data_IF_910310367746
#
_entry.id   IF_910310367746
#
_cell.length_a   1.000
_cell.length_b   1.000
_cell.length_c   1.000
_cell.angle_alpha   90.00
_cell.angle_beta   90.00
_cell.angle_gamma   90.00
#
_symmetry.space_group_name_H-M   'P 1'
#
loop_
_entity.id
_entity.type
_entity.pdbx_description
1 polymer ?
#
# COMPACT_ATOMS: atom_id res chain seq x y z
N UNK A 1 -4.81 3.91 20.71
CA UNK A 1 -3.77 2.83 20.81
C UNK A 1 -3.60 3.10 18.89
N UNK A 2 -2.24 2.27 18.86
CA UNK A 2 -1.96 2.36 17.61
C UNK A 2 -2.20 0.98 16.93
N UNK A 3 -2.74 0.74 15.52
CA UNK A 3 -3.03 -0.40 15.08
C UNK A 3 -1.67 -1.12 14.86
N UNK A 4 -1.05 -1.73 15.34
CA UNK A 4 -0.01 -2.17 15.71
C UNK A 4 -0.20 -3.19 14.48
N UNK A 5 1.32 -3.22 13.75
CA UNK A 5 1.15 -3.70 12.58
C UNK A 5 1.33 -5.56 12.95
N UNK A 6 0.68 -6.20 13.00
CA UNK A 6 0.73 -7.70 13.27
C UNK A 6 1.78 -8.60 12.54
N UNK A 7 2.00 -8.12 11.14
CA UNK A 7 2.69 -8.68 10.18
C UNK A 7 4.19 -8.65 10.47
N UNK A 8 4.22 -7.20 10.73
CA UNK A 8 6.07 -6.91 10.68
C UNK A 8 6.09 -7.41 11.93
N UNK A 9 5.60 -7.30 13.40
CA UNK A 9 5.88 -8.23 14.55
C UNK A 9 6.16 -9.30 14.27
N UNK A 10 5.20 -10.40 13.73
CA UNK A 10 5.55 -11.74 13.26
C UNK A 10 6.69 -11.90 12.84
N UNK A 11 6.94 -10.96 11.70
CA UNK A 11 8.14 -11.35 10.98
C UNK A 11 9.69 -11.25 11.64
N UNK A 12 9.50 -9.78 13.16
CA UNK A 12 10.56 -9.56 13.85
C UNK A 12 10.77 -10.45 14.68
N UNK A 13 9.69 -11.64 15.05
CA UNK A 13 9.66 -12.66 15.96
C UNK A 13 10.10 -13.80 15.36
N UNK A 14 10.09 -14.07 14.48
CA UNK A 14 10.50 -15.22 13.81
C UNK A 14 11.95 -15.46 13.36
N UNK A 15 12.49 -13.85 13.19
CA UNK A 15 13.77 -13.53 12.76
C UNK A 15 14.73 -13.78 14.27
N UNK A 16 14.32 -13.17 15.36
CA UNK A 16 14.61 -14.15 16.92
C UNK A 16 14.72 -15.21 17.05
N UNK A 17 13.87 -15.93 16.37
CA UNK A 17 13.76 -17.42 16.70
C UNK A 17 14.38 -18.08 15.99
N UNK A 18 14.79 -17.87 15.03
CA UNK A 18 15.85 -18.57 13.42
C UNK A 18 17.00 -18.11 14.32
N UNK A 19 17.59 -17.26 14.55
CA UNK A 19 18.86 -17.03 15.53
C UNK A 19 19.43 -17.71 16.57
N UNK A 20 18.08 -17.82 17.71
CA UNK A 20 18.12 -18.41 18.70
C UNK A 20 18.42 -19.94 18.33
N UNK A 21 17.11 -20.59 17.42
CA UNK A 21 17.28 -21.62 17.10
C UNK A 21 18.45 -21.86 16.18
N UNK A 22 18.98 -21.01 15.29
CA UNK A 22 20.44 -21.38 14.47
C UNK A 22 21.72 -21.86 15.81
N UNK A 23 21.70 -20.63 16.54
CA UNK A 23 22.62 -20.73 17.73
C UNK A 23 22.55 -22.20 18.52
N UNK A 24 21.12 -22.61 19.14
CA UNK A 24 21.27 -24.38 19.46
C UNK A 24 21.22 -25.29 18.35
N UNK A 25 21.07 -25.15 17.20
CA UNK A 25 21.54 -25.86 16.15
C UNK A 25 23.08 -25.98 15.83
N UNK A 26 23.75 -25.08 15.81
CA UNK A 26 25.26 -24.75 15.33
C UNK A 26 26.23 -25.21 16.51
N UNK A 27 25.18 -25.57 17.54
CA UNK A 27 26.21 -25.99 19.59
C UNK A 27 26.20 -27.24 19.09
N UNK A 28 25.08 -27.64 18.28
CA UNK A 28 24.55 -29.34 18.64
C UNK A 28 25.29 -29.86 17.59
N UNK A 29 25.33 -29.33 16.36
CA UNK A 29 26.00 -29.64 15.32
C UNK A 29 27.89 -30.31 15.36
N UNK A 30 28.40 -28.65 16.12
CA UNK A 30 29.38 -28.84 16.45
C UNK A 30 30.32 -29.72 17.68
N UNK A 31 29.27 -30.23 18.34
CA UNK A 31 29.54 -30.87 19.90
C UNK A 31 29.76 -32.41 19.12
N UNK A 32 29.12 -32.62 18.28
CA UNK A 32 29.10 -34.38 17.22
C UNK A 32 30.30 -34.83 16.69
N UNK A 33 31.08 -34.37 16.76
CA UNK A 33 32.37 -35.13 16.54
C UNK A 33 33.52 -35.66 17.63
N UNK A 34 33.19 -36.63 17.90
CA UNK A 34 33.97 -37.57 19.25
C UNK A 34 35.08 -37.52 19.65
N UNK A 35 36.38 -37.64 18.08
CA UNK A 35 37.36 -37.38 18.17
C UNK A 35 38.15 -36.64 17.84
N UNK A 36 38.46 -35.62 17.63
CA UNK A 36 38.56 -34.27 17.52
C UNK A 36 38.20 -33.35 17.72
N UNK A 37 37.48 -32.96 19.00
CA UNK A 37 37.31 -31.98 19.68
C UNK A 37 35.56 -30.91 18.87
N UNK A 38 35.87 -30.00 19.30
CA UNK A 38 34.45 -29.10 18.49
C UNK A 38 34.50 -28.85 17.31
N UNK A 39 33.69 -29.30 16.83
CA UNK A 39 33.86 -29.54 14.77
C UNK A 39 33.35 -27.70 14.90
N UNK A 40 34.51 -26.81 14.71
CA UNK A 40 33.98 -25.22 14.54
C UNK A 40 34.15 -24.77 12.93
N UNK A 41 34.32 -26.00 12.08
CA UNK A 41 34.05 -25.84 10.24
C UNK A 41 32.77 -25.83 9.64
N UNK A 42 32.19 -26.57 10.88
CA UNK A 42 30.47 -27.01 10.64
C UNK A 42 29.46 -25.74 11.66
N UNK A 43 30.10 -25.84 12.33
CA UNK A 43 28.89 -24.87 13.38
C UNK A 43 29.03 -23.07 13.32
N UNK A 44 30.48 -23.02 12.49
CA UNK A 44 30.43 -21.06 12.26
C UNK A 44 29.70 -20.63 11.37
N UNK A 45 29.75 -21.87 10.17
CA UNK A 45 28.89 -21.50 8.58
C UNK A 45 26.91 -21.63 9.50
N UNK A 46 27.34 -22.44 9.92
CA UNK A 46 25.64 -22.78 10.28
C UNK A 46 25.22 -21.50 11.09
N UNK A 47 25.63 -21.11 12.74
CA UNK A 47 25.90 -19.93 13.34
C UNK A 47 25.56 -18.48 11.91
N UNK A 48 26.76 -18.26 11.38
CA UNK A 48 26.85 -17.31 10.25
C UNK A 48 25.55 -17.31 9.60
N UNK A 49 24.75 -18.01 8.65
CA UNK A 49 23.44 -18.57 7.62
C UNK A 49 22.49 -18.27 8.72
N UNK A 50 22.37 -18.98 10.22
CA UNK A 50 21.25 -18.17 11.05
C UNK A 50 20.71 -17.13 11.28
N UNK A 51 22.20 -16.84 11.37
CA UNK A 51 22.11 -14.70 11.97
C UNK A 51 22.27 -13.88 11.20
N UNK A 52 22.70 -14.23 9.89
CA UNK A 52 22.44 -13.43 8.11
C UNK A 52 21.01 -13.57 8.21
N UNK A 53 20.27 -14.89 8.19
CA UNK A 53 19.05 -14.57 7.91
C UNK A 53 17.83 -14.31 8.56
N UNK A 54 18.23 -14.60 10.14
CA UNK A 54 17.20 -14.03 11.13
C UNK A 54 17.52 -12.01 10.81
N UNK A 55 18.67 -11.67 10.59
CA UNK A 55 18.93 -9.83 10.09
C UNK A 55 17.82 -9.92 8.72
N UNK A 56 17.57 -10.91 8.35
CA UNK A 56 17.17 -10.48 6.76
C UNK A 56 15.48 -10.24 6.81
N UNK A 57 14.75 -11.39 8.16
CA UNK A 57 13.76 -10.78 8.51
C UNK A 57 13.44 -9.93 9.04
N UNK A 58 14.56 -9.29 9.96
CA UNK A 58 14.08 -8.30 10.91
C UNK A 58 14.11 -7.30 9.88
N UNK A 59 15.41 -7.27 8.99
CA UNK A 59 14.82 -5.80 8.08
C UNK A 59 14.40 -5.92 7.17
N UNK A 60 13.30 -6.79 6.47
CA UNK A 60 12.28 -7.06 6.03
C UNK A 60 11.00 -6.36 7.13
N UNK A 61 10.48 -7.10 8.62
CA UNK A 61 10.15 -6.46 9.13
C UNK A 61 10.02 -5.06 9.42
N UNK A 62 10.80 -4.53 9.51
CA UNK A 62 11.20 -3.38 9.30
C UNK A 62 10.40 -1.84 8.52
N UNK A 63 11.12 -2.40 7.33
CA UNK A 63 10.30 -2.03 5.85
C UNK A 63 9.04 -2.35 6.18
N UNK A 64 8.26 -3.24 6.69
CA UNK A 64 6.54 -3.67 6.01
C UNK A 64 5.81 -2.50 6.88
N UNK A 65 6.78 -2.42 8.30
CA UNK A 65 6.13 -1.01 9.43
C UNK A 65 6.08 0.07 8.69
N UNK A 66 7.68 0.66 8.35
CA UNK A 66 7.32 1.75 7.67
C UNK A 66 6.76 2.02 6.45
N UNK A 67 6.55 1.09 5.12
CA UNK A 67 5.24 1.32 4.42
C UNK A 67 4.20 1.37 5.43
N UNK A 68 3.50 0.66 6.02
CA UNK A 68 2.23 0.38 6.54
C UNK A 68 2.31 1.86 7.23
N UNK A 69 2.87 2.47 7.87
CA UNK A 69 3.08 3.67 8.66
C UNK A 69 3.27 4.67 7.20
N UNK A 70 3.72 4.91 6.01
CA UNK A 70 3.58 5.69 5.29
C UNK A 70 2.09 5.69 4.80
N UNK A 71 1.91 4.86 4.52
CA UNK A 71 0.59 3.83 3.82
C UNK A 71 -0.36 4.96 4.95
N UNK A 72 -0.94 4.55 6.12
CA UNK A 72 -1.53 5.14 7.46
C UNK A 72 -1.45 6.57 7.11
N UNK A 73 -0.28 7.26 7.70
CA UNK A 73 -0.05 8.78 7.00
C UNK A 73 -0.82 9.16 5.69
N UNK A 74 -0.38 8.68 4.93
CA UNK A 74 -0.87 9.34 3.49
C UNK A 74 -2.40 8.96 3.56
N UNK A 75 -3.30 7.91 3.78
CA UNK A 75 -4.60 7.81 3.96
C UNK A 75 -5.74 8.55 5.37
N UNK A 76 -4.23 8.49 6.84
CA UNK A 76 -5.31 9.05 7.27
C UNK A 76 -5.22 10.92 7.15
N UNK A 77 -4.39 11.72 6.89
CA UNK A 77 -4.25 13.06 6.75
C UNK A 77 -4.90 13.58 5.34
N UNK A 78 -5.49 12.37 5.28
CA UNK A 78 -6.63 12.93 3.75
C UNK A 78 -8.07 13.05 4.42
N UNK A 79 -8.13 12.54 5.88
CA UNK A 79 -9.27 12.01 6.76
C UNK A 79 -9.42 12.54 8.26
N UNK A 80 -8.51 13.98 8.31
CA UNK A 80 -8.81 14.45 9.72
C UNK A 80 -9.17 16.08 9.43
N UNK A 81 -9.91 16.28 8.72
CA UNK A 81 -11.13 17.34 9.23
C UNK A 81 -12.01 16.36 9.80
N UNK A 82 -11.91 16.13 11.31
CA UNK A 82 -13.26 16.61 12.29
C UNK A 82 -12.56 16.41 13.38
N UNK A 83 -12.75 17.23 14.53
CA UNK A 83 -12.91 16.76 15.65
C UNK A 83 -11.65 17.01 16.77
N UNK A 84 -11.06 18.52 16.78
CA UNK A 84 -10.46 19.04 18.04
C UNK A 84 -10.54 20.51 17.68
N UNK A 85 -11.82 21.33 18.97
CA UNK A 85 -12.17 22.55 18.25
C UNK A 85 -10.84 23.33 18.92
N UNK A 86 -10.53 24.46 18.36
CA UNK A 86 -10.41 25.66 19.24
C UNK A 86 -10.49 26.94 17.62
N UNK A 87 -11.42 27.62 18.20
CA UNK A 87 -11.98 29.10 16.89
C UNK A 87 -10.61 29.53 16.11
N UNK A 88 -9.99 29.31 14.67
CA UNK A 88 -9.98 30.35 13.85
C UNK A 88 -10.58 30.37 12.97
N UNK A 89 -11.04 31.31 11.73
CA UNK A 89 -12.21 31.73 10.61
C UNK A 89 -11.29 31.09 9.45
N UNK A 90 -12.69 30.46 8.65
CA UNK A 90 -12.21 30.48 7.06
C UNK A 90 -11.37 30.97 6.26
N UNK A 91 -10.47 30.04 6.12
CA UNK A 91 -10.20 30.26 4.54
C UNK A 91 -10.10 28.82 4.23
N UNK A 92 -10.56 28.00 3.03
CA UNK A 92 -10.69 27.25 2.47
C UNK A 92 -9.79 27.14 1.58
N UNK A 93 -8.44 26.94 1.72
CA UNK A 93 -7.34 26.70 0.67
C UNK A 93 -7.69 26.34 -0.59
N UNK A 94 -7.21 26.89 -2.08
CA UNK A 94 -7.70 25.76 -3.17
C UNK A 94 -6.52 24.68 -2.85
N UNK A 95 -6.91 23.88 -2.79
CA UNK A 95 -6.40 22.36 -3.40
C UNK A 95 -5.82 22.86 -4.64
N UNK A 96 -4.23 22.95 -4.35
CA UNK A 96 -3.33 22.95 -5.65
C UNK A 96 -3.83 22.17 -6.80
N UNK A 97 -4.52 22.19 -8.07
CA UNK A 97 -5.20 21.31 -9.18
C UNK A 97 -3.60 20.89 -9.40
N UNK A 98 -3.09 19.38 -8.93
CA UNK A 98 -2.18 18.88 -9.92
C UNK A 98 -2.17 17.93 -10.86
N UNK A 99 -1.70 18.97 -12.13
CA UNK A 99 -2.59 17.85 -13.35
C UNK A 99 -1.36 16.56 -13.47
N UNK A 100 -2.56 15.36 -12.85
CA UNK A 100 -1.83 14.26 -13.22
C UNK A 100 -2.94 13.79 -14.35
N UNK A 101 -1.83 12.66 -14.95
CA UNK A 101 -2.72 11.78 -15.98
C UNK A 101 -2.48 10.53 -16.01
N UNK A 102 -3.46 9.38 -16.41
CA UNK A 102 -3.54 8.08 -15.88
C UNK A 102 -2.02 7.60 -16.86
N UNK A 103 -1.36 6.63 -16.29
CA UNK A 103 -0.09 5.75 -17.49
C UNK A 103 -0.75 5.22 -18.42
N UNK A 104 0.45 4.64 -19.91
CA UNK A 104 -0.68 3.96 -20.37
C UNK A 104 -1.04 2.62 -20.11
N UNK A 105 -0.31 2.17 -18.89
CA UNK A 105 -0.70 0.54 -17.81
C UNK A 105 -2.20 0.87 -17.64
N UNK A 106 -2.14 1.83 -16.88
CA UNK A 106 -3.73 1.84 -16.17
C UNK A 106 -4.67 2.49 -17.23
N UNK A 107 -4.89 2.86 -18.39
CA UNK A 107 -5.47 2.61 -19.06
C UNK A 107 -5.67 1.48 -19.64
N UNK A 108 -5.05 0.70 -20.17
CA UNK A 108 -5.34 -0.77 -20.59
C UNK A 108 -5.76 -1.45 -19.24
N UNK A 109 -5.23 -1.14 -18.08
CA UNK A 109 -6.20 -2.16 -17.31
C UNK A 109 -7.69 -1.39 -16.75
N UNK A 110 -8.15 -0.40 -16.96
CA UNK A 110 -9.09 0.10 -17.26
C UNK A 110 -9.85 -0.47 -18.28
N UNK A 111 -9.32 -0.21 -19.56
CA UNK A 111 -9.87 -1.42 -20.68
C UNK A 111 -10.11 -2.88 -20.53
N UNK A 112 -9.46 -3.24 -19.77
CA UNK A 112 -9.64 -4.80 -19.23
C UNK A 112 -10.82 -4.58 -18.19
N UNK A 113 -11.05 -3.77 -17.00
CA UNK A 113 -12.08 -3.90 -16.37
C UNK A 113 -13.64 -3.46 -16.75
N UNK A 114 -13.13 -2.50 -18.20
CA UNK A 114 -14.38 -2.37 -18.70
C UNK A 114 -15.01 -3.44 -20.12
N UNK A 115 -14.02 -4.53 -20.53
CA UNK A 115 -13.75 -5.31 -21.42
C UNK A 115 -15.54 -5.70 -22.31
N UNK A 116 -16.89 -6.10 -21.84
CA UNK A 116 -18.01 -5.89 -21.70
C UNK A 116 -18.41 -4.84 -22.08
N UNK A 117 -17.93 -3.49 -22.01
CA UNK A 117 -18.48 -2.06 -22.40
C UNK A 117 -17.72 -1.00 -23.09
N UNK A 118 -18.03 -0.82 -24.07
CA UNK A 118 -17.36 0.48 -24.87
C UNK A 118 -16.79 1.55 -24.03
N UNK A 119 -15.80 1.74 -23.69
CA UNK A 119 -15.29 3.02 -23.29
C UNK A 119 -14.94 4.11 -24.09
N UNK A 120 -15.63 5.13 -24.24
CA UNK A 120 -15.57 6.27 -24.90
C UNK A 120 -14.36 7.32 -24.42
N UNK A 121 -14.75 7.80 -23.18
CA UNK A 121 -13.38 8.59 -22.63
C UNK A 121 -13.31 8.62 -21.19
N UNK A 122 -11.99 8.33 -21.20
CA UNK A 122 -10.97 8.22 -19.75
C UNK A 122 -10.74 9.43 -19.47
N UNK A 123 -10.93 10.52 -18.41
CA UNK A 123 -10.50 11.86 -18.02
C UNK A 123 -10.03 11.72 -16.58
N UNK A 124 -8.75 11.82 -16.44
CA UNK A 124 -8.21 12.37 -15.26
C UNK A 124 -9.18 13.33 -13.54
N UNK A 125 -9.28 13.06 -13.29
CA UNK A 125 -10.01 13.95 -11.96
C UNK A 125 -9.39 14.80 -11.19
N UNK A 126 -9.45 16.06 -10.46
CA UNK A 126 -8.87 16.46 -9.85
C UNK A 126 -8.28 15.90 -8.97
N UNK A 127 -8.74 14.66 -8.32
CA UNK A 127 -7.99 13.65 -7.09
C UNK A 127 -7.66 12.46 -7.74
N UNK A 128 -5.91 13.12 -7.44
CA UNK A 128 -4.78 11.90 -7.72
C UNK A 128 -5.95 10.46 -7.66
N UNK A 129 -5.03 9.64 -8.53
CA UNK A 129 -5.46 8.17 -8.37
C UNK A 129 -7.13 8.08 -9.13
N UNK A 130 -7.70 9.11 -9.05
CA UNK A 130 -9.19 8.77 -9.68
C UNK A 130 -9.48 9.56 -11.03
N UNK A 131 -10.17 8.53 -11.78
CA UNK A 131 -10.39 8.42 -13.34
C UNK A 131 -11.76 8.71 -13.67
N UNK A 132 -12.71 9.59 -14.10
CA UNK A 132 -13.86 9.09 -14.80
C UNK A 132 -13.90 8.65 -16.30
N UNK A 133 -14.74 7.51 -16.08
CA UNK A 133 -14.59 7.02 -17.32
C UNK A 133 -15.97 6.49 -18.02
N UNK A 134 -16.63 7.51 -19.24
CA UNK A 134 -17.37 7.07 -20.02
C UNK A 134 -17.84 5.85 -20.72
N UNK A 135 -18.98 5.46 -20.36
CA UNK A 135 -19.29 4.82 -21.51
C UNK A 135 -20.33 4.44 -22.37
N UNK A 136 -19.90 4.12 -24.02
CA UNK A 136 -21.08 4.62 -24.75
C UNK A 136 -22.35 3.81 -24.61
N UNK A 137 -22.99 4.87 -25.02
CA UNK A 137 -24.81 4.36 -24.89
C UNK A 137 -25.59 4.71 -23.19
N UNK A 138 -24.31 4.84 -22.64
CA UNK A 138 -24.91 5.57 -21.16
C UNK A 138 -24.19 7.05 -20.56
N UNK A 139 -25.39 7.54 -20.22
CA UNK A 139 -25.55 9.00 -19.91
C UNK A 139 -24.84 8.86 -18.56
N UNK A 140 -24.21 8.01 -17.58
CA UNK A 140 -23.72 8.05 -16.36
C UNK A 140 -22.38 7.63 -16.58
N UNK A 141 -21.52 8.44 -15.60
CA UNK A 141 -20.52 8.34 -15.84
C UNK A 141 -19.64 7.29 -14.25
N UNK A 142 -18.63 6.43 -14.95
CA UNK A 142 -18.46 5.83 -13.77
C UNK A 142 -16.85 6.23 -12.95
N UNK A 143 -16.25 6.46 -12.24
CA UNK A 143 -15.64 6.34 -11.28
C UNK A 143 -14.40 5.41 -11.03
N UNK A 144 -13.50 6.01 -11.14
CA UNK A 144 -12.43 4.75 -10.93
C UNK A 144 -11.62 5.13 -10.05
N UNK A 145 -11.01 3.95 -9.17
CA UNK A 145 -9.71 4.22 -7.71
C UNK A 145 -8.51 3.62 -9.18
N UNK A 146 -7.24 4.10 -9.11
CA UNK A 146 -6.38 3.49 -9.75
C UNK A 146 -4.79 3.68 -8.42
N UNK A 147 -5.32 4.35 -6.95
CA UNK A 147 -4.01 4.03 -6.44
C UNK A 147 -3.67 2.62 -5.71
N UNK A 148 -4.38 1.66 -6.42
CA UNK A 148 -4.67 0.28 -5.89
C UNK A 148 -3.46 -0.50 -7.15
N UNK A 149 -3.56 -2.04 -6.52
CA UNK A 149 -3.27 -2.91 -7.65
C UNK A 149 -3.67 -3.26 -8.71
N UNK A 150 -4.88 -2.60 -9.12
CA UNK A 150 -5.72 -2.63 -9.53
C UNK A 150 -7.08 -2.05 -10.02
N UNK A 151 -7.71 -1.27 -11.15
CA UNK A 151 -8.07 -0.64 -11.10
C UNK A 151 -9.53 -0.99 -10.47
N UNK A 152 -10.36 0.02 -9.53
CA UNK A 152 -11.79 -0.54 -8.99
C UNK A 152 -12.47 0.54 -9.61
N UNK A 153 -13.98 0.29 -9.42
CA UNK A 153 -15.11 1.07 -9.50
C UNK A 153 -15.27 1.43 -8.30
N UNK A 154 -15.60 2.79 -7.84
CA UNK A 154 -15.80 3.22 -6.97
C UNK A 154 -17.17 4.04 -6.85
N UNK A 155 -18.41 3.12 -6.24
CA UNK A 155 -19.23 3.73 -5.97
C UNK A 155 -19.77 4.25 -4.86
N UNK A 156 -20.81 5.04 -5.27
CA UNK A 156 -21.14 6.62 -4.04
C UNK A 156 -21.43 5.60 -2.60
N UNK A 157 -22.04 4.11 -2.79
CA UNK A 157 -22.01 3.61 -1.37
C UNK A 157 -20.54 3.66 -0.84
N UNK A 158 -19.50 4.04 -1.20
CA UNK A 158 -18.33 3.43 -0.36
C UNK A 158 -17.64 4.93 -0.55
N UNK A 159 -17.61 5.72 -1.20
CA UNK A 159 -17.86 7.12 -0.85
C UNK A 159 -18.44 8.15 -1.54
N UNK A 160 -19.27 8.83 -0.62
CA UNK A 160 -20.28 9.58 -1.48
C UNK A 160 -20.11 10.73 -1.30
N UNK A 161 -19.04 11.10 -0.89
CA UNK A 161 -18.91 12.99 -1.19
C UNK A 161 -17.51 13.01 -2.21
N UNK A 162 -16.63 11.82 -2.22
CA UNK A 162 -15.57 11.84 -3.06
C UNK A 162 -16.11 11.80 -4.73
N UNK A 163 -17.04 10.50 -4.81
CA UNK A 163 -18.27 10.69 -5.99
C UNK A 163 -18.68 11.69 -6.83
N UNK A 164 -19.78 12.02 -5.70
CA UNK A 164 -20.22 13.65 -5.69
C UNK A 164 -19.52 14.67 -6.49
N UNK A 165 -17.90 14.75 -5.78
CA UNK A 165 -17.42 15.68 -6.27
C UNK A 165 -16.65 15.53 -7.86
N UNK A 166 -16.15 14.79 -7.50
CA UNK A 166 -15.90 14.38 -9.12
C UNK A 166 -16.81 14.69 -10.28
N UNK A 167 -18.05 13.37 -10.16
CA UNK A 167 -19.40 14.11 -11.05
C UNK A 167 -19.62 15.80 -11.24
N UNK A 168 -19.93 16.23 -9.98
CA UNK A 168 -20.05 17.97 -10.47
C UNK A 168 -19.17 18.10 -11.22
N UNK A 169 -17.92 18.08 -10.60
CA UNK A 169 -16.48 18.60 -11.57
C UNK A 169 -16.64 18.37 -13.23
N UNK A 170 -17.38 17.08 -13.33
CA UNK A 170 -16.87 16.39 -14.59
C UNK A 170 -18.70 17.22 -15.40
N UNK A 171 -19.51 17.09 -14.97
CA UNK A 171 -20.47 18.09 -15.48
C UNK A 171 -20.20 19.36 -15.82
N UNK A 172 -19.61 20.15 -14.88
CA UNK A 172 -18.87 21.34 -15.32
C UNK A 172 -17.97 21.76 -16.03
N UNK A 173 -17.40 20.60 -17.19
CA UNK A 173 -16.47 20.70 -17.71
C UNK A 173 -17.07 21.02 -19.07
N UNK A 174 -16.80 22.35 -20.37
CA UNK A 174 -17.07 22.91 -21.07
C UNK A 174 -17.72 21.54 -21.98
N UNK A 175 -18.36 21.09 -22.83
CA UNK A 175 -18.20 20.22 -23.83
C UNK A 175 -17.05 20.03 -24.56
N UNK A 176 -16.34 19.00 -24.47
CA UNK A 176 -15.26 18.52 -25.52
C UNK A 176 -15.29 18.27 -27.07
#
# INVERSE_FOLDING_TARGET
MEKQNTVAKVLRVIGFVIMIGGFFIALSLGSRAPEVGQNWGIALPALFSSFVTGMLFIGFSEVIALLQKIHLQLYQDGNKDTVSSNNESDEEQPQEKKEWHPTPQDVEEIQELFHDQKVTKIEASPYEDYCVVQIDGEDHIEVVELGGFKPKKVSTASKPDLVNNIQKWFNNLPPS
#
